data_IF_825004362109
#
_entry.id   IF_825004362109
#
_cell.length_a   1.000
_cell.length_b   1.000
_cell.length_c   1.000
_cell.angle_alpha   90.00
_cell.angle_beta   90.00
_cell.angle_gamma   90.00
#
_symmetry.space_group_name_H-M   'P 1'
#
loop_
_entity.id
_entity.type
_entity.pdbx_description
1 polymer ?
#
# COMPACT_ATOMS: atom_id res chain seq x y z
N UNK A 1 29.47 -1.39 -10.68
CA UNK A 1 28.26 -1.58 -10.89
C UNK A 1 27.50 -1.32 -9.82
N UNK A 2 26.82 -0.19 -9.82
CA UNK A 2 25.42 -0.09 -9.18
C UNK A 2 24.01 -0.68 -9.73
N UNK A 3 24.24 -1.69 -8.76
CA UNK A 3 22.65 -2.44 -8.88
C UNK A 3 21.65 -1.35 -8.59
N UNK A 4 21.19 -0.76 -9.12
CA UNK A 4 19.98 -0.14 -8.97
C UNK A 4 18.60 -1.42 -8.84
N UNK A 5 18.65 -1.17 -7.58
CA UNK A 5 17.52 -3.01 -7.05
C UNK A 5 16.28 -2.26 -7.46
N UNK A 6 16.09 -2.86 -8.58
CA UNK A 6 14.61 -2.31 -8.93
C UNK A 6 14.06 -3.22 -7.90
N UNK A 7 12.81 -2.34 -7.49
CA UNK A 7 11.97 -2.76 -6.54
C UNK A 7 10.99 -4.21 -7.05
N UNK A 8 10.56 -5.08 -6.08
CA UNK A 8 9.07 -5.99 -6.62
C UNK A 8 8.90 -5.66 -6.16
N UNK A 9 7.34 -6.44 -6.22
CA UNK A 9 6.16 -6.05 -5.95
C UNK A 9 5.96 -6.78 -4.18
N UNK A 10 6.57 -7.42 -4.26
CA UNK A 10 6.68 -7.99 -2.99
C UNK A 10 6.89 -6.98 -1.77
N UNK A 11 8.73 -6.33 -2.48
CA UNK A 11 8.92 -5.14 -1.61
C UNK A 11 7.93 -4.23 -1.56
N UNK A 12 7.16 -3.44 -1.95
CA UNK A 12 6.62 -3.22 -1.80
C UNK A 12 5.23 -2.79 -0.82
N UNK A 13 4.66 -4.55 -1.51
CA UNK A 13 3.69 -4.78 -0.72
C UNK A 13 3.90 -5.10 0.50
N UNK A 14 5.54 -5.50 1.46
CA UNK A 14 5.74 -5.57 2.77
C UNK A 14 6.05 -4.48 3.48
N UNK A 15 6.28 -3.32 2.30
CA UNK A 15 6.22 -1.69 3.24
C UNK A 15 5.07 -1.44 3.39
N UNK A 16 4.26 -1.13 2.42
CA UNK A 16 2.68 -0.91 2.40
C UNK A 16 1.91 -2.09 4.21
N UNK A 17 2.39 -3.34 4.16
CA UNK A 17 2.19 -3.70 5.55
C UNK A 17 2.40 -3.17 6.81
N UNK A 18 3.56 -1.86 6.43
CA UNK A 18 3.90 -1.11 7.95
C UNK A 18 2.80 0.27 8.02
N UNK A 19 2.05 0.13 7.16
CA UNK A 19 1.26 1.16 7.34
C UNK A 19 -0.15 0.77 7.78
N UNK A 20 -0.41 1.14 9.39
CA UNK A 20 -1.61 0.87 10.00
C UNK A 20 -2.80 1.44 9.74
N UNK A 21 -4.34 0.65 9.67
CA UNK A 21 -5.56 0.84 9.55
C UNK A 21 -5.99 2.12 10.59
N UNK A 22 -6.30 3.54 10.45
CA UNK A 22 -6.72 4.44 11.48
C UNK A 22 -7.92 3.65 12.15
N UNK A 23 -7.92 3.31 13.44
CA UNK A 23 -8.97 3.19 14.37
C UNK A 23 -9.05 0.95 14.42
N UNK A 24 -8.00 0.96 13.41
CA UNK A 24 -8.02 -0.92 13.75
C UNK A 24 -6.29 -1.42 13.66
N UNK A 25 -6.16 -2.49 14.10
CA UNK A 25 -4.88 -3.45 15.02
C UNK A 25 -4.43 -4.00 13.49
N UNK A 26 -5.12 -3.53 12.32
CA UNK A 26 -4.67 -4.10 10.97
C UNK A 26 -3.87 -3.21 10.05
N UNK A 27 -2.80 -3.92 9.30
CA UNK A 27 -2.54 -3.39 8.12
C UNK A 27 -3.08 -2.68 6.88
N UNK A 28 -3.36 -1.98 6.17
CA UNK A 28 -4.12 -1.29 4.96
C UNK A 28 -4.04 -2.84 3.67
N UNK A 29 -3.53 -3.75 3.70
CA UNK A 29 -2.60 -4.92 2.83
C UNK A 29 -3.52 -5.93 3.31
N UNK A 30 -3.37 -6.06 4.67
CA UNK A 30 -4.43 -7.35 5.54
C UNK A 30 -5.85 -6.60 5.54
N UNK A 31 -6.27 -5.74 6.03
CA UNK A 31 -7.53 -5.40 5.65
C UNK A 31 -7.75 -4.98 4.20
N UNK A 32 -7.10 -5.67 3.42
CA UNK A 32 -7.92 -5.56 1.54
C UNK A 32 -7.92 -4.32 0.92
N UNK A 33 -7.46 -3.07 1.45
CA UNK A 33 -7.18 -2.03 1.04
C UNK A 33 -6.67 -1.90 -0.59
N UNK A 34 -5.54 -2.31 -0.14
CA UNK A 34 -4.67 -2.63 -1.53
C UNK A 34 -5.06 -3.67 -2.41
N UNK A 35 -5.99 -2.48 -4.07
CA UNK A 35 -6.69 -3.34 -4.89
C UNK A 35 -4.95 -3.64 -5.71
N UNK A 36 -4.60 -2.41 -6.14
CA UNK A 36 -3.68 -3.23 -7.73
C UNK A 36 -2.48 -2.49 -7.05
N UNK A 37 -1.13 -2.95 -7.67
CA UNK A 37 0.12 -2.40 -7.15
C UNK A 37 0.74 -3.03 -8.66
N UNK A 38 1.39 -1.76 -9.56
CA UNK A 38 1.85 -2.07 -11.01
C UNK A 38 2.95 -1.51 -10.86
N UNK A 39 4.09 -1.61 -11.18
CA UNK A 39 5.52 -1.37 -11.26
C UNK A 39 5.46 -0.82 -12.98
N UNK A 40 6.11 0.12 -13.05
CA UNK A 40 6.70 0.86 -14.15
C UNK A 40 8.04 1.11 -14.33
N UNK A 41 8.70 1.15 -15.29
CA UNK A 41 10.21 1.76 -15.59
C UNK A 41 10.84 2.20 -14.29
N UNK A 42 10.42 3.76 -13.97
CA UNK A 42 10.31 4.76 -12.76
C UNK A 42 9.51 4.69 -12.11
N UNK A 43 8.05 4.23 -11.94
CA UNK A 43 6.93 4.67 -11.27
C UNK A 43 6.48 3.78 -10.69
N UNK A 44 5.64 3.75 -9.71
CA UNK A 44 5.23 2.69 -8.76
C UNK A 44 3.68 3.40 -8.69
N UNK A 45 2.57 2.42 -9.18
CA UNK A 45 1.45 2.70 -9.05
C UNK A 45 0.14 1.72 -8.54
N UNK A 46 0.04 2.83 -7.17
CA UNK A 46 -0.81 2.24 -6.14
C UNK A 46 -2.07 2.35 -6.09
N UNK A 47 -3.31 1.43 -6.48
CA UNK A 47 -4.64 1.44 -6.58
C UNK A 47 -4.72 0.59 -5.06
N UNK A 48 -5.53 1.92 -4.16
CA UNK A 48 -6.13 1.51 -3.16
C UNK A 48 -7.85 1.58 -3.34
N UNK A 49 -8.70 0.95 -3.08
CA UNK A 49 -9.91 0.56 -2.47
C UNK A 49 -10.66 0.46 -0.67
N UNK A 50 -11.10 1.62 -0.73
CA UNK A 50 -11.70 1.96 0.95
C UNK A 50 -12.79 1.18 1.26
N UNK A 51 -13.04 0.28 1.44
CA UNK A 51 -14.44 -0.93 2.01
C UNK A 51 -14.75 -0.17 3.10
N UNK A 52 -14.64 1.20 4.16
CA UNK A 52 -15.05 1.90 5.03
C UNK A 52 -16.08 3.06 4.65
N UNK A 53 -17.13 2.47 5.10
CA UNK A 53 -18.30 3.80 5.30
C UNK A 53 -17.96 5.26 5.61
N UNK A 54 -16.92 5.14 6.59
CA UNK A 54 -16.75 6.61 7.31
C UNK A 54 -15.12 7.21 6.79
N UNK A 55 -15.37 7.81 5.86
CA UNK A 55 -14.15 8.66 5.03
C UNK A 55 -13.31 9.33 5.93
N UNK A 56 -13.75 9.93 6.78
CA UNK A 56 -12.73 10.52 8.03
C UNK A 56 -11.76 9.91 8.12
N UNK A 57 -11.26 8.51 8.61
CA UNK A 57 -10.40 7.16 8.83
C UNK A 57 -9.24 7.76 7.39
N UNK A 58 -9.58 8.45 6.49
CA UNK A 58 -8.30 8.17 5.45
C UNK A 58 -7.94 9.38 5.69
N UNK A 59 -8.05 10.79 6.10
CA UNK A 59 -7.28 12.13 6.32
C UNK A 59 -6.45 11.66 7.42
N UNK A 60 -6.19 10.34 8.15
CA UNK A 60 -5.59 10.17 9.04
C UNK A 60 -4.07 8.93 8.75
N UNK A 61 -4.27 8.48 7.53
CA UNK A 61 -2.98 7.68 6.83
C UNK A 61 -2.41 8.72 6.70
#
# INVERSE_FOLDING_TARGET
MEKTSQMTQEEIQTILKEIKYPGFNRDIVSFGMVKNISLNENTVDISLQINSENTDLLNQL
#
